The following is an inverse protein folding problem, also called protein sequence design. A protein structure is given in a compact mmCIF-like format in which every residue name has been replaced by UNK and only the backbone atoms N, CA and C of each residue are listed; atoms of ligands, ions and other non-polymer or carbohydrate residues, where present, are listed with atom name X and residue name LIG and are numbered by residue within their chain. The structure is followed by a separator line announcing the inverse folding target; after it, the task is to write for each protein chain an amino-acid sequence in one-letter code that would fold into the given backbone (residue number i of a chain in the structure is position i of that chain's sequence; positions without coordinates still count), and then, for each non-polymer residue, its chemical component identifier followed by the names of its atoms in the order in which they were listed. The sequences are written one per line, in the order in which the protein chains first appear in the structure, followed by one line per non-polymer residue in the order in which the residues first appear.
data_IF_723889701560
#
_entry.id   IF_723889701560
#
_cell.length_a   1.000
_cell.length_b   1.000
_cell.length_c   1.000
_cell.angle_alpha   90.00
_cell.angle_beta   90.00
_cell.angle_gamma   90.00
#
_symmetry.space_group_name_H-M   'P 1'
#
loop_
_entity.id
_entity.type
_entity.pdbx_description
1 polymer ?
#
# COMPACT_ATOMS: atom_id res chain seq x y z
N UNK A 1 -1.53 -10.09 14.89
CA UNK A 1 -2.33 -9.03 14.10
C UNK A 1 -2.89 -8.52 15.48
N UNK A 2 -2.08 -6.88 15.57
CA UNK A 2 -2.32 -5.82 16.83
C UNK A 2 -3.90 -5.43 16.44
N UNK A 3 -4.47 -5.54 15.46
CA UNK A 3 -6.11 -4.63 14.59
C UNK A 3 -5.77 -2.99 14.73
N UNK A 4 -4.30 -2.86 14.65
CA UNK A 4 -4.34 -1.78 14.00
C UNK A 4 -3.22 -1.42 12.71
N UNK A 5 -3.69 0.23 12.31
CA UNK A 5 -2.88 0.57 11.31
C UNK A 5 -1.27 0.83 11.46
N UNK A 6 -0.34 1.00 10.14
CA UNK A 6 0.62 1.05 10.91
C UNK A 6 1.58 2.41 10.33
N UNK A 7 1.88 3.65 10.48
CA UNK A 7 2.56 4.40 10.41
C UNK A 7 4.46 4.64 10.75
N UNK A 8 5.16 4.47 9.45
CA UNK A 8 6.61 4.99 9.43
C UNK A 8 7.44 6.18 8.82
N UNK A 9 7.99 6.71 9.39
CA UNK A 9 8.55 8.24 9.13
C UNK A 9 10.14 7.56 9.28
N UNK A 10 10.59 7.39 7.84
CA UNK A 10 12.38 7.18 8.20
C UNK A 10 13.10 8.14 6.80
N UNK A 11 13.96 8.23 7.18
CA UNK A 11 14.78 8.98 5.66
C UNK A 11 15.12 7.94 4.62
N UNK A 12 15.90 8.21 3.66
CA UNK A 12 15.66 8.13 2.21
C UNK A 12 16.59 6.90 2.66
N UNK A 13 16.35 5.55 1.75
CA UNK A 13 17.33 4.78 1.64
C UNK A 13 17.21 3.46 2.67
N UNK A 14 16.19 3.57 3.55
CA UNK A 14 15.79 2.48 4.52
C UNK A 14 14.89 1.32 4.28
N UNK A 15 14.56 1.56 2.56
CA UNK A 15 14.03 0.20 2.40
C UNK A 15 11.97 0.25 2.72
N UNK A 16 11.76 1.42 2.70
CA UNK A 16 10.03 1.66 2.86
C UNK A 16 9.30 1.25 2.20
N UNK A 17 9.78 1.46 0.99
CA UNK A 17 9.22 0.99 -0.10
C UNK A 17 9.51 -0.38 -0.75
N UNK A 18 10.28 -0.71 -0.50
CA UNK A 18 10.45 -2.28 -1.12
C UNK A 18 9.96 -3.05 0.73
N UNK A 19 9.22 -2.93 1.30
CA UNK A 19 8.68 -3.39 2.51
C UNK A 19 6.98 -3.68 2.06
N UNK A 20 6.62 -2.00 1.68
CA UNK A 20 5.55 -2.06 0.79
C UNK A 20 4.90 -2.60 0.08
N UNK A 21 6.12 -2.89 -1.34
CA UNK A 21 6.33 -3.51 -2.76
C UNK A 21 5.78 -5.01 -1.65
N UNK A 22 6.71 -6.17 -0.92
CA UNK A 22 6.84 -6.98 -0.44
C UNK A 22 5.20 -7.57 0.09
N UNK A 23 4.27 -6.86 0.72
CA UNK A 23 3.00 -6.40 1.42
C UNK A 23 2.16 -6.53 0.45
N UNK A 24 2.28 -5.98 -1.19
CA UNK A 24 1.83 -6.25 -2.34
C UNK A 24 2.27 -7.28 -2.29
N UNK A 25 3.08 -7.84 -2.86
CA UNK A 25 3.41 -9.57 -3.84
C UNK A 25 2.87 -10.18 -2.90
N UNK A 26 2.91 -10.07 -1.69
CA UNK A 26 2.33 -11.32 -0.93
C UNK A 26 1.07 -11.23 -1.20
N UNK A 27 -0.09 -10.63 -0.61
CA UNK A 27 -1.03 -10.07 -0.96
C UNK A 27 -1.64 -10.24 -2.43
N UNK A 28 -1.43 -10.34 -3.47
CA UNK A 28 -1.21 -10.44 -4.39
C UNK A 28 -1.21 -11.65 -4.88
N UNK A 29 0.10 -12.82 -4.77
CA UNK A 29 0.10 -13.55 -5.03
C UNK A 29 -1.09 -14.97 -3.66
N UNK A 30 -0.74 -14.60 -2.78
CA UNK A 30 -1.56 -15.53 -1.89
C UNK A 30 -2.75 -15.00 -1.25
N UNK A 31 -3.32 -13.87 -1.55
CA UNK A 31 -4.38 -13.64 -1.42
C UNK A 31 -4.76 -12.98 0.44
N UNK A 32 -5.83 -13.61 0.54
CA UNK A 32 -5.69 -13.22 2.44
C UNK A 32 -6.36 -14.84 2.72
N UNK A 33 -5.16 -14.75 3.78
CA UNK A 33 -5.16 -16.22 4.41
C UNK A 33 -6.48 -16.63 5.27
N UNK A 34 -7.59 -15.44 5.19
CA UNK A 34 -9.15 -15.88 6.48
C UNK A 34 -10.25 -16.14 5.43
N UNK A 35 -9.77 -15.77 3.98
CA UNK A 35 -10.85 -15.64 2.83
C UNK A 35 -10.72 -16.45 1.59
N UNK A 36 -10.86 -17.56 2.10
CA UNK A 36 -10.64 -18.78 1.16
C UNK A 36 -11.55 -18.25 -0.08
N UNK A 37 -11.35 -17.98 -1.49
CA UNK A 37 -11.69 -17.78 -2.30
C UNK A 37 -12.50 -16.52 -2.78
N UNK A 38 -12.45 -15.25 -2.05
CA UNK A 38 -12.86 -14.07 -2.38
C UNK A 38 -10.95 -12.95 -2.99
N UNK A 39 -11.31 -12.46 -4.05
CA UNK A 39 -10.83 -11.52 -4.72
C UNK A 39 -10.30 -10.29 -3.56
N UNK A 40 -8.91 -10.84 -3.57
CA UNK A 40 -8.33 -9.95 -2.33
C UNK A 40 -8.06 -8.49 -3.28
N UNK A 41 -8.21 -6.73 -3.06
CA UNK A 41 -7.71 -5.66 -3.64
C UNK A 41 -6.97 -4.80 -2.54
N UNK A 42 -5.80 -4.74 -3.27
CA UNK A 42 -4.91 -3.78 -2.46
C UNK A 42 -4.58 -2.53 -3.64
N UNK A 43 -4.33 -1.58 -2.44
CA UNK A 43 -4.53 -0.12 -3.69
C UNK A 43 -3.29 0.70 -3.09
N UNK A 44 -2.25 1.11 -3.78
CA UNK A 44 -1.37 2.31 -3.70
C UNK A 44 -1.83 3.39 -3.84
N UNK A 45 -2.07 4.66 -3.04
CA UNK A 45 -1.51 5.85 -3.59
C UNK A 45 -0.85 6.89 -3.28
N UNK A 46 -0.01 8.25 -3.97
CA UNK A 46 0.93 8.52 -3.65
C UNK A 46 -0.08 10.12 -3.90
N UNK A 47 0.90 11.16 -3.25
CA UNK A 47 0.63 12.83 -3.88
C UNK A 47 0.53 12.60 -5.34
N UNK A 48 1.36 12.23 -5.72
CA UNK A 48 1.63 12.28 -7.01
C UNK A 48 2.10 10.83 -8.12
N UNK A 49 2.19 10.66 -8.80
CA UNK A 49 2.32 9.62 -10.15
C UNK A 49 3.77 9.09 -9.69
N UNK A 50 4.19 9.99 -10.31
CA UNK A 50 6.48 9.56 -10.00
C UNK A 50 6.73 8.86 -8.44
N UNK A 51 5.61 8.74 -7.65
CA UNK A 51 5.94 7.70 -6.27
C UNK A 51 5.40 6.65 -6.70
N UNK A 52 4.35 6.36 -7.56
CA UNK A 52 3.37 5.04 -7.50
C UNK A 52 4.36 4.06 -8.61
N UNK A 53 4.76 5.24 -10.04
CA UNK A 53 4.96 4.41 -11.09
C UNK A 53 6.72 5.05 -12.04
N UNK A 54 7.58 4.32 -12.51
CA UNK A 54 8.75 4.64 -12.67
C UNK A 54 9.82 3.24 -12.36
N UNK A 55 10.66 4.17 -12.43
CA UNK A 55 12.02 3.00 -12.13
C UNK A 55 12.02 3.43 -10.81
N UNK A 56 12.19 2.43 -10.12
CA UNK A 56 12.53 1.96 -9.02
C UNK A 56 11.46 2.75 -7.75
N UNK A 57 10.09 3.26 -8.39
CA UNK A 57 9.04 3.20 -7.48
C UNK A 57 8.46 2.22 -7.28
N UNK A 58 7.51 1.85 -6.33
CA UNK A 58 6.70 0.62 -5.64
C UNK A 58 6.36 -0.13 -6.56
N UNK A 59 5.54 0.37 -7.71
CA UNK A 59 4.55 -0.82 -8.73
C UNK A 59 6.25 -2.04 -9.66
N UNK A 60 7.04 -0.83 -9.64
CA UNK A 60 8.03 -1.67 -10.55
C UNK A 60 8.84 -2.27 -9.09
N UNK A 61 8.99 -1.94 -8.14
CA UNK A 61 9.39 -2.82 -6.86
C UNK A 61 8.34 -4.16 -6.75
N UNK A 62 7.51 -3.95 -6.69
CA UNK A 62 6.56 -4.90 -6.87
C UNK A 62 6.23 -5.53 -7.91
N UNK A 63 6.57 -5.69 -8.94
CA UNK A 63 6.73 -6.47 -10.37
C UNK A 63 8.15 -7.01 -10.32
N UNK A 64 9.43 -6.74 -9.74
CA UNK A 64 10.14 -6.98 -9.35
C UNK A 64 9.97 -8.59 -8.37
N UNK A 65 9.37 -8.36 -7.00
CA UNK A 65 8.86 -9.57 -6.66
C UNK A 65 7.99 -10.24 -7.20
N UNK A 66 7.30 -10.13 -7.78
CA UNK A 66 6.27 -10.85 -8.99
C UNK A 66 7.35 -11.87 -10.12
N UNK A 67 8.42 -11.18 -10.54
CA UNK A 67 8.79 -11.28 -11.58
C UNK A 67 9.80 -12.51 -10.64
N UNK A 68 10.80 -12.34 -10.30
CA UNK A 68 11.46 -13.11 -8.80
C UNK A 68 10.29 -14.49 -8.56
N UNK A 69 9.75 -14.27 -7.63
CA UNK A 69 8.60 -15.67 -7.64
C UNK A 69 7.90 -16.17 -8.84
N UNK A 70 8.19 -15.53 -10.18
CA UNK A 70 7.83 -16.73 -11.15
C UNK A 70 8.93 -17.50 -11.43
N UNK A 71 10.02 -16.92 -11.53
CA UNK A 71 11.77 -17.38 -11.65
C UNK A 71 12.01 -18.66 -10.78
N UNK A 72 11.70 -18.53 -9.46
CA UNK A 72 12.24 -18.93 -8.62
C UNK A 72 11.28 -19.67 -7.78
N UNK A 73 10.02 -19.81 -7.69
CA UNK A 73 9.02 -21.11 -6.94
C UNK A 73 7.85 -21.10 -8.07
N UNK A 74 6.89 -22.14 -7.69
CA UNK A 74 5.69 -22.40 -8.03
C UNK A 74 4.84 -22.35 -8.10
N UNK A 75 4.78 -20.48 -6.97
CA UNK A 75 3.73 -20.30 -6.97
C UNK A 75 3.16 -19.50 -8.56
N UNK A 76 1.38 -19.30 -8.52
CA UNK A 76 1.09 -18.45 -9.86
C UNK A 76 1.46 -17.17 -9.50
N UNK A 77 1.89 -16.97 -11.13
CA UNK A 77 2.45 -15.18 -10.82
C UNK A 77 2.12 -14.91 -12.46
N UNK A 78 1.32 -15.67 -12.89
CA UNK A 78 0.53 -15.14 -14.46
C UNK A 78 -0.30 -14.01 -14.18
N UNK A 79 -0.35 -13.19 -15.13
CA UNK A 79 -0.73 -11.61 -14.63
C UNK A 79 -2.02 -11.42 -15.61
N UNK A 80 -2.66 -10.78 -16.13
CA UNK A 80 -3.59 -10.17 -17.07
C UNK A 80 -3.40 -8.71 -17.11
N UNK A 81 -2.62 -8.19 -18.78
CA UNK A 81 -2.19 -7.14 -19.01
C UNK A 81 -2.58 -5.74 -18.46
N UNK A 82 -1.86 -4.88 -17.40
CA UNK A 82 -1.39 -4.19 -17.01
C UNK A 82 -2.82 -3.06 -17.71
N UNK A 83 -3.85 -2.95 -16.86
CA UNK A 83 -4.96 -1.99 -17.22
C UNK A 83 -4.65 -0.20 -17.02
N UNK A 84 -5.41 0.80 -16.83
CA UNK A 84 -5.09 2.42 -16.10
C UNK A 84 -3.97 2.61 -16.56
N UNK A 85 -2.88 2.74 -17.67
CA UNK A 85 -1.99 3.07 -18.29
C UNK A 85 -0.74 2.59 -17.47
N UNK A 86 -0.81 1.05 -17.27
CA UNK A 86 -0.16 0.76 -16.25
C UNK A 86 -0.20 0.60 -14.69
N UNK A 87 -1.25 1.09 -14.22
CA UNK A 87 -1.55 1.38 -13.01
C UNK A 87 -2.20 0.12 -12.13
N UNK A 88 -2.88 -0.91 -12.74
CA UNK A 88 -3.31 -1.79 -12.53
C UNK A 88 -2.98 -2.97 -13.08
N UNK A 89 -2.63 -4.11 -11.79
CA UNK A 89 -2.39 -5.40 -11.95
C UNK A 89 -3.50 -6.49 -11.43
N UNK A 90 -3.80 -7.38 -12.39
CA UNK A 90 -4.46 -8.47 -11.80
C UNK A 90 -4.11 -10.32 -12.38
N UNK A 91 -3.94 -10.59 -11.35
CA UNK A 91 -3.69 -11.64 -11.00
C UNK A 91 -4.80 -13.06 -11.82
N UNK A 92 -4.17 -13.54 -12.78
CA UNK A 92 -5.03 -14.43 -13.70
C UNK A 92 -4.50 -15.01 -15.16
N UNK A 93 -4.70 -15.16 -15.99
CA UNK A 93 -5.05 -15.55 -17.20
C UNK A 93 -5.93 -15.86 -17.98
N UNK A 94 -5.76 -15.23 -19.39
CA UNK A 94 -6.94 -15.97 -20.27
C UNK A 94 -7.00 -17.09 -20.92
N UNK A 95 -8.07 -17.65 -20.46
CA UNK A 95 -8.20 -19.49 -21.07
C UNK A 95 -8.20 -19.20 -22.64
N UNK A 96 -7.52 -19.80 -23.72
CA UNK A 96 -8.02 -19.66 -24.70
C UNK A 96 -9.02 -20.38 -25.56
N UNK A 97 -8.90 -21.59 -24.77
CA UNK A 97 -10.25 -22.40 -25.28
C UNK A 97 -11.62 -22.09 -24.95
N UNK A 98 -11.54 -21.11 -23.64
CA UNK A 98 -12.71 -20.93 -23.68
C UNK A 98 -13.28 -19.25 -23.61
N UNK A 99 -12.01 -18.73 -23.93
CA UNK A 99 -12.13 -17.19 -23.99
C UNK A 99 -12.40 -16.83 -22.81
N UNK A 100 -12.07 -17.49 -20.99
CA UNK A 100 -12.84 -16.74 -19.94
C UNK A 100 -11.47 -16.18 -19.27
N UNK A 101 -11.91 -15.61 -18.02
CA UNK A 101 -10.55 -15.20 -17.28
C UNK A 101 -10.75 -16.22 -16.21
N UNK A 102 -9.10 -16.99 -15.56
CA UNK A 102 -9.22 -17.64 -14.87
C UNK A 102 -7.71 -17.34 -13.88
N UNK A 103 -7.49 -17.62 -12.82
CA UNK A 103 -7.40 -17.28 -11.32
C UNK A 103 -7.82 -16.37 -10.42
N UNK A 104 -7.22 -15.88 -9.17
CA UNK A 104 -7.53 -15.48 -7.92
C UNK A 104 -8.30 -14.22 -8.25
N UNK A 105 -8.24 -13.16 -9.78
CA UNK A 105 -8.16 -11.94 -10.05
C UNK A 105 -7.66 -10.65 -8.53
N UNK A 106 -6.89 -11.32 -7.84
CA UNK A 106 -6.01 -10.42 -7.12
C UNK A 106 -5.95 -9.14 -7.38
N UNK A 107 -5.63 -8.18 -7.10
CA UNK A 107 -5.62 -7.39 -7.78
C UNK A 107 -4.43 -5.71 -7.04
N UNK A 108 -3.74 -5.55 -7.70
CA UNK A 108 -2.87 -3.90 -7.34
C UNK A 108 -3.46 -2.74 -7.85
N UNK A 109 -3.79 -1.68 -7.01
CA UNK A 109 -4.47 -0.68 -8.29
C UNK A 109 -3.04 0.69 -7.50
N UNK A 110 -2.71 1.34 -8.66
CA UNK A 110 -2.61 2.88 -8.24
C UNK A 110 -2.91 4.05 -8.39
N UNK A 111 -3.17 4.70 -7.51
CA UNK A 111 -4.07 5.68 -7.79
C UNK A 111 -3.08 7.27 -6.68
N UNK A 112 -3.45 8.15 -8.05
CA UNK A 112 -2.82 9.32 -7.43
C UNK A 112 -4.09 10.45 -6.59
N UNK A 113 -3.79 11.23 -5.53
CA UNK A 113 -4.71 11.69 -4.98
C UNK A 113 -4.23 12.83 -4.13
N UNK A 114 -3.55 13.31 -4.83
CA UNK A 114 -2.35 14.65 -4.54
C UNK A 114 -3.89 15.64 -4.23
N UNK A 115 -4.54 16.16 -4.13
CA UNK A 115 -5.90 17.14 -4.10
C UNK A 115 -7.02 16.74 -3.80
N UNK A 116 -7.39 15.27 -4.01
CA UNK A 116 -8.99 15.09 -4.43
C UNK A 116 -9.17 13.25 -3.73
N UNK A 117 -9.23 13.58 -2.55
CA UNK A 117 -9.29 12.10 -1.97
C UNK A 117 -10.54 11.38 -1.94
N UNK A 118 -11.44 12.27 -2.78
CA UNK A 118 -12.57 11.25 -3.41
C UNK A 118 -12.56 10.34 -4.70
N UNK A 119 -11.21 10.46 -5.10
CA UNK A 119 -10.92 8.96 -5.94
C UNK A 119 -11.01 7.61 -5.24
N UNK A 120 -10.25 8.11 -3.68
CA UNK A 120 -10.54 6.99 -2.93
C UNK A 120 -11.95 6.07 -2.37
N UNK A 121 -12.70 7.14 -2.81
CA UNK A 121 -13.83 6.84 -2.46
C UNK A 121 -14.64 5.60 -3.00
N UNK A 122 -15.00 4.33 -2.32
CA UNK A 122 -15.58 3.11 -3.09
C UNK A 122 -14.64 2.47 -3.47
N UNK A 123 -13.27 2.63 -3.27
CA UNK A 123 -11.85 1.43 -3.22
C UNK A 123 -12.38 0.75 -2.42
N UNK A 124 -12.08 -0.53 -2.59
CA UNK A 124 -12.55 -1.81 -1.40
C UNK A 124 -11.14 -2.71 -1.94
N UNK A 125 -10.24 -2.04 -0.81
CA UNK A 125 -8.95 -2.81 -0.63
C UNK A 125 -8.74 -3.15 1.31
N UNK A 126 -7.82 -4.27 1.16
CA UNK A 126 -7.73 -5.10 2.18
C UNK A 126 -6.37 -4.32 2.51
N UNK A 127 -5.78 -3.78 2.03
CA UNK A 127 -4.42 -3.18 1.77
C UNK A 127 -4.05 -2.08 1.36
N UNK A 128 -4.08 -0.67 2.03
CA UNK A 128 -3.66 0.29 1.60
C UNK A 128 -2.48 0.65 1.84
N UNK A 129 -1.99 0.85 0.76
CA UNK A 129 -0.12 1.88 1.11
C UNK A 129 -0.25 3.53 0.74
N UNK A 130 0.00 4.42 1.95
CA UNK A 130 0.35 5.63 1.43
C UNK A 130 1.69 6.20 1.62
N UNK A 131 2.09 6.09 -0.17
CA UNK A 131 3.55 6.22 -0.45
C UNK A 131 4.13 7.96 -0.46
N UNK A 132 4.85 8.01 0.08
CA UNK A 132 5.36 9.00 0.86
C UNK A 132 4.68 10.12 1.70
N UNK A 133 3.86 9.48 2.72
CA UNK A 133 2.58 9.99 3.58
C UNK A 133 3.21 11.85 3.83
N UNK A 134 4.07 12.42 3.78
CA UNK A 134 4.78 13.45 4.43
C UNK A 134 4.61 14.44 3.03
N UNK A 135 3.64 14.17 1.87
CA UNK A 135 3.38 14.78 0.59
C UNK A 135 2.85 15.40 0.74
N UNK A 136 1.46 14.42 1.98
CA UNK A 136 -0.06 14.64 1.24
C UNK A 136 -0.44 16.10 1.93
N UNK A 137 -1.04 17.18 0.82
CA UNK A 137 -1.38 18.31 1.80
C UNK A 137 -2.77 18.02 2.62
N UNK A 138 -3.71 16.92 2.17
CA UNK A 138 -4.71 16.51 3.07
C UNK A 138 -4.67 15.10 3.82
N UNK A 139 -3.52 14.31 4.47
CA UNK A 139 -2.98 12.92 4.39
C UNK A 139 -4.17 12.84 5.73
N UNK A 140 -4.68 13.46 6.31
CA UNK A 140 -5.84 13.32 7.93
C UNK A 140 -7.08 12.41 7.27
N UNK A 141 -7.56 13.84 5.86
CA UNK A 141 -8.75 13.69 5.31
C UNK A 141 -8.93 12.65 4.19
N UNK A 142 -7.47 12.45 3.91
CA UNK A 142 -7.28 10.89 2.66
C UNK A 142 -7.54 9.70 3.58
N UNK A 143 -6.44 9.78 5.31
CA UNK A 143 -7.04 8.67 6.04
C UNK A 143 -8.45 8.41 6.59
N UNK A 144 -9.36 9.48 6.62
CA UNK A 144 -10.13 9.49 6.94
C UNK A 144 -11.20 8.73 6.69
N UNK A 145 -11.28 8.87 5.03
CA UNK A 145 -11.72 8.48 3.66
C UNK A 145 -11.72 7.01 3.51
N UNK A 146 -10.25 6.94 3.84
CA UNK A 146 -9.91 5.09 3.89
C UNK A 146 -10.54 4.24 4.78
N UNK A 147 -10.29 4.93 6.28
CA UNK A 147 -10.34 3.93 7.04
C UNK A 147 -11.80 3.04 7.53
N UNK A 148 -13.20 3.40 6.67
CA UNK A 148 -14.38 2.71 6.65
C UNK A 148 -14.05 1.67 5.52
N UNK A 149 -13.26 1.70 5.00
CA UNK A 149 -12.85 0.06 3.55
C UNK A 149 -12.20 -1.07 4.69
N UNK A 150 -11.31 0.00 6.19
CA UNK A 150 -10.58 -1.67 6.19
C UNK A 150 -11.05 -2.37 7.86
N UNK A 151 -11.87 -1.31 8.36
CA UNK A 151 -12.27 -0.92 9.94
C UNK A 151 -13.75 -0.61 10.06
N UNK A 152 -14.39 -1.20 11.01
CA UNK A 152 -16.00 -0.59 11.54
C UNK A 152 -15.59 -0.69 13.07
N UNK A 153 -15.97 0.21 14.20
CA UNK A 153 -15.83 0.31 15.23
C UNK A 153 -14.18 -0.31 15.67
N UNK A 154 -14.50 -1.41 16.52
CA UNK A 154 -13.21 -2.46 16.61
C UNK A 154 -12.93 -3.59 15.76
N UNK A 155 -13.69 -3.72 14.94
CA UNK A 155 -13.53 -4.67 14.08
C UNK A 155 -12.24 -4.13 12.95
N UNK A 156 -11.41 -4.73 12.79
CA UNK A 156 -10.25 -4.13 11.90
C UNK A 156 -9.92 -5.69 10.78
N UNK A 157 -10.55 -5.28 9.61
CA UNK A 157 -10.28 -6.71 8.47
C UNK A 157 -9.32 -5.97 7.57
N UNK A 158 -8.88 -5.31 7.29
CA UNK A 158 -7.50 -4.41 6.51
C UNK A 158 -6.64 -3.52 6.94
N UNK A 159 -5.73 -3.31 6.08
CA UNK A 159 -4.32 -2.66 6.80
C UNK A 159 -4.48 -1.18 5.99
N UNK A 160 -4.14 -0.13 6.81
CA UNK A 160 -3.51 0.95 5.99
C UNK A 160 -2.09 1.54 6.63
N UNK A 161 -1.35 1.58 5.72
CA UNK A 161 0.10 1.35 6.37
C UNK A 161 0.76 2.92 4.93
N UNK A 162 1.04 3.62 6.06
CA UNK A 162 1.25 4.92 5.58
C UNK A 162 2.75 5.13 6.14
N UNK A 163 3.40 5.54 4.83
CA UNK A 163 5.01 5.84 4.97
C UNK A 163 5.40 6.50 4.34
N UNK A 164 6.75 7.00 4.67
CA UNK A 164 7.34 8.49 3.66
C UNK A 164 8.86 8.51 4.51
N UNK A 165 9.24 9.76 3.94
CA UNK A 165 10.14 11.01 4.64
C UNK A 165 9.20 12.04 5.12
N UNK A 166 10.25 12.96 5.59
CA UNK A 166 9.59 14.12 5.70
C UNK A 166 9.13 14.70 4.37
N UNK A 167 8.03 15.76 4.48
CA UNK A 167 7.86 16.41 3.56
C UNK A 167 8.57 17.88 3.17
N UNK A 168 8.24 18.65 2.01
CA UNK A 168 9.14 20.20 1.64
C UNK A 168 8.55 20.92 2.14
N UNK A 169 7.23 20.81 2.72
CA UNK A 169 6.58 21.94 3.31
C UNK A 169 5.98 21.45 4.59
N UNK A 170 6.08 22.33 5.85
CA UNK A 170 5.43 22.12 7.16
C UNK A 170 4.06 21.88 6.74
N UNK A 171 3.09 22.26 6.35
CA UNK A 171 1.96 22.37 6.00
C UNK A 171 1.62 20.82 5.31
N UNK A 172 2.55 20.32 4.60
CA UNK A 172 2.20 18.55 4.23
C UNK A 172 2.66 17.90 4.80
N UNK A 173 3.64 17.94 5.80
CA UNK A 173 4.15 17.18 6.77
C UNK A 173 3.14 17.37 7.85
N UNK A 174 2.50 17.88 8.27
CA UNK A 174 1.53 18.32 10.04
C UNK A 174 0.82 16.94 9.96
N UNK A 175 0.54 16.05 8.29
CA UNK A 175 -0.67 15.01 8.86
C UNK A 175 -0.22 14.06 8.87
N UNK A 176 1.66 13.56 8.88
CA UNK A 176 1.93 12.42 9.06
C UNK A 176 2.73 12.16 10.41
N UNK A 177 3.11 13.82 11.00
CA UNK A 177 3.33 14.18 12.10
C UNK A 177 2.21 13.54 13.41
N UNK A 178 1.15 13.89 12.88
CA UNK A 178 -0.10 13.65 13.61
C UNK A 178 -0.47 12.38 13.85
N UNK A 179 -0.58 11.48 12.39
CA UNK A 179 -0.14 9.61 12.42
C UNK A 179 0.93 9.28 13.51
N UNK A 180 1.96 9.98 13.74
CA UNK A 180 3.34 9.59 13.98
C UNK A 180 2.71 9.61 15.96
N UNK A 181 2.44 11.02 16.00
CA UNK A 181 3.09 11.48 17.80
C UNK A 181 2.10 11.50 18.33
N UNK A 182 0.65 11.54 17.55
CA UNK A 182 -0.90 11.12 18.22
C UNK A 182 -1.89 10.26 17.77
N UNK A 183 -1.04 8.79 17.57
CA UNK A 183 -1.64 7.48 16.90
C UNK A 183 -2.85 7.14 17.41
N UNK A 184 -2.96 7.16 18.87
CA UNK A 184 -4.13 6.67 19.36
C UNK A 184 -5.70 6.92 18.48
N UNK A 185 -5.69 8.24 18.32
CA UNK A 185 -7.02 8.53 17.54
C UNK A 185 -7.09 7.99 16.17
N UNK A 186 -6.26 7.70 15.78
CA UNK A 186 -6.34 7.03 14.52
C UNK A 186 -6.24 5.72 13.93
N UNK A 187 -6.34 5.24 15.63
CA UNK A 187 -5.85 3.39 15.48
C UNK A 187 -4.42 2.84 14.79
N UNK A 188 -3.58 3.62 14.77
CA UNK A 188 -2.06 3.84 14.28
C UNK A 188 -0.99 3.33 15.18
N UNK A 189 -0.14 2.22 15.03
CA UNK A 189 1.15 2.34 15.52
C UNK A 189 2.11 2.87 14.49
N UNK A 190 2.47 3.45 15.34
CA UNK A 190 4.15 3.88 15.12
C UNK A 190 5.09 3.06 14.75
N UNK A 191 5.68 2.53 13.49
CA UNK A 191 6.76 2.02 13.67
C UNK A 191 8.16 3.19 13.94
N UNK A 192 8.54 2.64 15.03
CA UNK A 192 9.86 3.65 15.39
C UNK A 192 10.95 3.38 14.65
N UNK A 193 12.17 3.85 13.79
CA UNK A 193 13.39 3.26 13.64
C UNK A 193 13.77 3.19 15.01
N UNK A 194 14.71 2.10 14.66
CA UNK A 194 15.56 1.55 15.49
C UNK A 194 16.79 2.26 16.26
N UNK A 195 16.75 3.53 15.57
CA UNK A 195 18.01 4.70 15.72
C UNK A 195 17.43 5.60 15.65
N UNK A 196 17.86 6.95 16.23
CA UNK A 196 17.60 8.09 16.01
C UNK A 196 18.75 9.31 15.72
N UNK A 197 18.52 10.14 15.63
CA UNK A 197 19.83 10.82 14.71
C UNK A 197 21.03 10.54 15.38
N UNK A 198 21.11 10.25 16.50
CA UNK A 198 22.78 10.33 17.18
C UNK A 198 23.02 8.84 16.92
N UNK A 199 21.98 7.90 16.84
CA UNK A 199 22.02 6.23 16.52
C UNK A 199 22.04 5.84 17.70
N UNK A 200 21.33 6.16 19.04
CA UNK A 200 20.53 5.99 19.83
C UNK A 200 18.56 5.13 19.78
N UNK A 201 18.41 4.43 20.29
CA UNK A 201 16.81 3.70 20.07
C UNK A 201 16.39 4.60 20.88
N UNK A 202 15.12 5.09 20.15
CA UNK A 202 13.78 5.59 20.99
C UNK A 202 13.11 4.52 21.63
N UNK A 203 13.33 4.87 23.12
CA UNK A 203 12.77 4.23 24.20
C UNK A 203 11.26 4.30 23.79
#
# INVERSE_FOLDING_TARGET
NSGKHGAELASRGKGKSYVGASLLAKRFILGESAAVNKKVQCVVTASERKYIQGANQILDMFQYYIDFCAQNTEFPSKRLTSSLQGLQWTMGYIDLDTNTRRGTENAVTGITSKDDESKLRGSRGVLYLLEEMGTFPRLLKLYSVLRPSVEDGNDVWGLIFAYGTAGDSESDFAGAQELMYNPEGYNMYPILNVYDKEGQGRK
#
